data_IF_155607789185
#
_entry.id   IF_155607789185
#
_cell.length_a   1.000
_cell.length_b   1.000
_cell.length_c   1.000
_cell.angle_alpha   90.00
_cell.angle_beta   90.00
_cell.angle_gamma   90.00
#
_symmetry.space_group_name_H-M   'P 1'
#
loop_
_entity.id
_entity.type
_entity.pdbx_description
1 polymer ?
#
# COMPACT_ATOMS: atom_id res chain seq x y z
N UNK A 1 20.16 -19.03 -14.02
CA UNK A 1 20.21 -18.17 -12.73
C UNK A 1 19.21 -16.97 -13.12
N UNK A 2 17.90 -17.18 -12.06
CA UNK A 2 17.11 -16.31 -11.88
C UNK A 2 17.96 -15.30 -10.88
N UNK A 3 17.98 -14.44 -11.48
CA UNK A 3 18.23 -13.63 -10.35
C UNK A 3 16.90 -13.04 -9.71
N UNK A 4 16.58 -12.86 -8.78
CA UNK A 4 15.07 -12.64 -8.61
C UNK A 4 15.77 -10.90 -8.29
N UNK A 5 15.33 -10.50 -9.24
CA UNK A 5 15.27 -8.86 -9.15
C UNK A 5 14.36 -8.60 -8.50
N UNK A 6 14.85 -8.61 -7.14
CA UNK A 6 14.25 -7.73 -5.77
C UNK A 6 14.77 -6.39 -5.92
N UNK A 7 13.86 -5.39 -6.07
CA UNK A 7 14.50 -3.97 -5.83
C UNK A 7 14.57 -3.70 -4.83
N UNK A 8 15.86 -3.15 -4.74
CA UNK A 8 16.45 -2.42 -3.27
C UNK A 8 14.89 -2.14 -2.39
N UNK A 9 14.62 -2.54 -1.24
CA UNK A 9 13.67 -1.95 -0.20
C UNK A 9 13.36 -0.17 -0.33
N UNK A 10 14.70 0.42 -0.58
CA UNK A 10 14.77 2.21 -0.59
C UNK A 10 13.94 2.12 -2.29
N UNK A 11 13.69 1.67 -3.01
CA UNK A 11 12.81 2.25 -4.22
C UNK A 11 11.48 1.67 -4.68
N UNK A 12 11.07 0.36 -4.02
CA UNK A 12 10.07 -0.68 -4.01
C UNK A 12 8.90 0.47 -2.99
N UNK A 13 8.68 2.41 -3.77
CA UNK A 13 7.94 2.74 -2.98
C UNK A 13 6.27 2.76 -3.25
N UNK A 14 5.25 2.97 -2.41
CA UNK A 14 3.79 3.25 -3.34
C UNK A 14 3.75 4.22 -3.68
N UNK A 15 3.19 4.77 -5.03
CA UNK A 15 3.03 5.36 -5.92
C UNK A 15 2.05 6.59 -5.94
N UNK A 16 2.57 7.60 -6.03
CA UNK A 16 1.05 8.87 -5.30
C UNK A 16 1.16 9.99 -6.77
N UNK A 17 -0.08 10.25 -6.81
CA UNK A 17 -0.14 11.43 -7.64
C UNK A 17 -0.44 12.82 -6.69
N UNK A 18 0.06 14.04 -7.50
CA UNK A 18 -0.59 15.22 -6.89
C UNK A 18 -0.20 15.71 -5.46
N UNK A 19 -1.54 15.70 -4.63
CA UNK A 19 -1.53 16.22 -3.42
C UNK A 19 -0.67 14.91 -2.53
N UNK A 20 -1.14 13.97 -2.73
CA UNK A 20 -0.39 12.83 -2.19
C UNK A 20 0.54 12.24 -2.21
N UNK A 21 0.87 12.56 -3.27
CA UNK A 21 2.96 12.41 -3.78
C UNK A 21 3.22 13.62 -2.72
N UNK A 22 2.89 14.33 -2.81
CA UNK A 22 3.41 15.44 -1.97
C UNK A 22 3.48 15.42 -0.61
N UNK A 23 2.46 14.58 0.12
CA UNK A 23 2.75 14.44 1.48
C UNK A 23 3.57 13.49 1.84
N UNK A 24 3.12 12.54 1.10
CA UNK A 24 4.41 11.13 1.09
C UNK A 24 5.31 11.44 0.79
N UNK A 25 5.96 11.97 -0.31
CA UNK A 25 7.71 12.92 0.04
C UNK A 25 7.90 13.48 1.37
N UNK A 26 7.54 14.47 1.70
CA UNK A 26 7.33 14.83 2.95
C UNK A 26 7.57 14.27 4.53
N UNK A 27 6.45 12.99 4.41
CA UNK A 27 7.11 12.18 5.38
C UNK A 27 7.49 10.91 5.38
N UNK A 28 7.99 11.30 3.76
CA UNK A 28 8.70 9.32 4.39
C UNK A 28 10.23 9.49 4.53
N UNK A 29 11.06 10.32 4.83
CA UNK A 29 12.32 10.70 5.41
C UNK A 29 11.96 9.88 7.06
N UNK A 30 10.68 10.95 7.48
CA UNK A 30 10.73 10.40 9.35
C UNK A 30 10.48 9.21 9.49
N UNK A 31 9.15 8.68 8.28
CA UNK A 31 9.21 7.46 8.76
C UNK A 31 10.04 6.40 8.70
N UNK A 32 10.88 6.43 7.66
CA UNK A 32 12.00 5.55 7.33
C UNK A 32 13.29 5.47 8.93
N UNK A 33 12.94 6.96 9.34
CA UNK A 33 14.25 7.17 10.36
C UNK A 33 13.54 6.27 11.44
N UNK A 34 12.51 6.21 11.66
CA UNK A 34 11.40 5.56 13.19
C UNK A 34 11.86 4.22 13.02
N UNK A 35 11.58 3.79 11.67
CA UNK A 35 11.52 2.09 11.21
C UNK A 35 10.44 1.97 10.56
N UNK A 36 9.44 2.78 10.13
CA UNK A 36 8.40 2.40 9.66
C UNK A 36 8.75 2.52 8.25
N UNK A 37 8.03 1.45 7.37
CA UNK A 37 7.55 1.39 5.66
C UNK A 37 6.22 2.34 5.37
N UNK A 38 6.03 3.12 4.63
CA UNK A 38 4.85 3.43 4.26
C UNK A 38 4.03 2.76 2.86
N UNK A 39 2.89 2.67 3.07
CA UNK A 39 1.69 1.57 2.68
C UNK A 39 1.43 2.71 1.38
N UNK A 40 0.43 3.44 2.24
CA UNK A 40 -0.38 4.66 1.24
C UNK A 40 -0.57 5.96 2.13
N UNK A 41 -0.47 6.65 1.24
CA UNK A 41 -1.23 8.03 1.44
C UNK A 41 -2.61 8.61 0.90
N UNK A 42 -3.57 8.77 1.75
CA UNK A 42 -4.98 9.27 0.94
C UNK A 42 -5.52 10.37 1.45
N UNK A 43 -6.00 11.17 0.43
CA UNK A 43 -6.46 12.40 0.89
C UNK A 43 -8.15 11.99 0.30
N UNK A 44 -9.06 12.34 1.47
CA UNK A 44 -10.29 12.11 1.16
C UNK A 44 -11.27 13.45 1.77
N UNK A 45 -12.55 13.44 1.60
CA UNK A 45 -13.23 14.62 1.93
C UNK A 45 -12.81 15.74 1.21
N UNK A 46 -14.10 17.23 0.96
CA UNK A 46 -13.98 18.21 0.12
C UNK A 46 -13.80 19.27 1.02
N UNK A 47 -14.46 19.80 2.68
CA UNK A 47 -14.34 20.85 3.14
C UNK A 47 -13.60 20.63 4.59
N UNK A 48 -13.19 19.78 4.98
CA UNK A 48 -12.12 18.91 6.38
C UNK A 48 -11.96 17.76 6.17
N UNK A 49 -11.07 17.49 4.70
CA UNK A 49 -10.51 16.25 4.68
C UNK A 49 -9.75 15.75 5.58
N UNK A 50 -9.69 14.49 5.52
CA UNK A 50 -8.68 13.62 6.42
C UNK A 50 -8.01 13.07 5.35
N UNK A 51 -6.31 13.22 5.78
CA UNK A 51 -5.14 12.72 5.39
C UNK A 51 -4.50 11.40 6.30
N UNK A 52 -5.25 9.85 5.37
CA UNK A 52 -4.73 9.04 6.21
C UNK A 52 -3.22 8.61 5.32
N UNK A 53 -2.95 8.15 6.55
CA UNK A 53 -1.42 7.41 6.09
C UNK A 53 -1.24 5.85 6.88
N UNK A 54 -1.02 5.10 5.72
CA UNK A 54 -0.98 3.17 6.18
C UNK A 54 0.53 3.19 6.01
N UNK A 55 0.85 2.71 7.06
CA UNK A 55 2.39 2.38 7.42
C UNK A 55 2.80 0.73 8.17
N UNK A 56 3.69 0.43 7.77
CA UNK A 56 4.40 -0.88 8.55
C UNK A 56 5.51 -0.97 9.21
N UNK A 57 5.85 -1.89 10.30
CA UNK A 57 7.04 -1.94 10.54
C UNK A 57 7.67 -2.44 9.47
N UNK A 58 8.96 -1.43 9.38
CA UNK A 58 10.41 -2.75 8.45
C UNK A 58 10.72 -3.78 9.37
N UNK A 59 10.59 -3.85 10.96
CA UNK A 59 11.13 -4.72 11.00
C UNK A 59 10.30 -6.49 11.05
N UNK A 60 9.27 -6.33 10.17
CA UNK A 60 8.20 -7.52 10.48
C UNK A 60 7.61 -7.47 11.10
N UNK A 61 7.77 -6.82 12.98
CA UNK A 61 6.80 -7.06 13.88
C UNK A 61 5.46 -6.25 13.66
N UNK A 62 4.46 -6.95 14.59
CA UNK A 62 3.25 -6.31 14.67
C UNK A 62 3.16 -5.00 14.85
N UNK A 63 2.30 -4.33 13.85
CA UNK A 63 1.76 -3.12 14.14
C UNK A 63 0.62 -2.69 15.52
N UNK A 64 1.37 -2.02 16.59
CA UNK A 64 0.33 -1.59 17.63
C UNK A 64 0.04 -0.09 17.50
N UNK A 65 -0.56 0.07 18.43
CA UNK A 65 -1.49 1.35 18.80
C UNK A 65 -0.36 2.67 19.16
N UNK A 66 0.73 1.90 20.08
CA UNK A 66 1.66 3.11 19.93
C UNK A 66 2.40 3.48 19.00
N UNK A 67 2.81 2.33 18.05
CA UNK A 67 2.89 2.62 16.78
C UNK A 67 2.24 3.92 16.11
N UNK A 68 1.20 3.87 15.53
CA UNK A 68 0.11 4.80 15.71
C UNK A 68 0.76 6.49 15.36
N UNK A 69 0.59 6.19 17.51
CA UNK A 69 0.94 7.46 18.14
C UNK A 69 2.53 8.21 17.82
N UNK A 70 3.46 7.46 17.72
CA UNK A 70 4.74 7.41 17.35
C UNK A 70 4.81 8.40 15.73
N UNK A 71 4.43 7.48 14.97
CA UNK A 71 3.74 8.44 13.50
C UNK A 71 3.43 9.34 13.64
N UNK A 72 1.99 9.47 14.05
CA UNK A 72 1.00 10.64 14.17
C UNK A 72 2.04 12.34 14.77
N UNK A 73 2.84 11.54 15.84
CA UNK A 73 3.43 13.09 16.44
C UNK A 73 4.73 13.42 15.55
N UNK A 74 5.56 12.51 14.47
CA UNK A 74 6.41 13.07 13.91
C UNK A 74 6.02 13.58 12.64
N UNK A 75 5.03 12.55 11.87
CA UNK A 75 4.33 13.28 10.37
C UNK A 75 3.69 14.55 10.61
N UNK A 76 2.72 14.88 11.68
CA UNK A 76 1.82 15.90 12.26
C UNK A 76 2.84 17.08 12.18
N UNK A 77 4.24 16.95 12.94
CA UNK A 77 4.94 18.17 13.07
C UNK A 77 5.46 18.61 11.31
N UNK A 78 6.15 17.04 10.87
CA UNK A 78 6.24 17.48 9.48
C UNK A 78 4.96 18.05 8.84
N UNK A 79 4.33 17.89 8.77
CA UNK A 79 2.90 18.50 8.06
C UNK A 79 2.38 20.12 8.03
N UNK A 80 2.61 20.18 9.72
CA UNK A 80 2.72 21.33 10.19
C UNK A 80 3.03 22.52 9.44
N UNK A 81 4.55 22.44 9.32
CA UNK A 81 5.72 22.76 8.56
C UNK A 81 4.83 22.64 6.83
N UNK A 82 4.97 22.10 6.39
CA UNK A 82 4.95 21.81 4.91
C UNK A 82 3.39 22.28 4.44
N UNK A 83 2.62 22.45 5.62
CA UNK A 83 1.40 23.00 5.26
C UNK A 83 0.44 22.70 3.41
N UNK A 84 0.19 21.43 3.67
CA UNK A 84 0.02 20.60 2.03
C UNK A 84 -1.79 20.89 1.99
N UNK A 85 -2.21 21.61 3.06
CA UNK A 85 -3.72 21.69 2.62
C UNK A 85 -3.90 22.57 3.79
N UNK A 86 -5.07 23.67 2.68
CA UNK A 86 -5.38 24.85 3.49
C UNK A 86 -6.71 24.63 4.30
N UNK A 87 -6.99 25.41 4.76
CA UNK A 87 -8.13 24.85 6.50
C UNK A 87 -7.44 23.93 6.82
N UNK A 88 -8.52 23.30 7.68
CA UNK A 88 -9.18 22.19 8.62
C UNK A 88 -8.93 20.99 7.60
N UNK A 89 -7.61 19.66 8.61
CA UNK A 89 -7.76 18.95 8.18
C UNK A 89 -7.57 17.57 9.01
N UNK A 90 -7.55 16.99 9.23
CA UNK A 90 -7.77 15.53 9.78
C UNK A 90 -6.79 14.04 9.37
N UNK A 91 -5.09 14.19 10.63
CA UNK A 91 -4.67 13.12 10.33
C UNK A 91 -4.91 11.99 10.81
N UNK A 92 -5.14 10.75 10.35
CA UNK A 92 -5.48 9.38 10.70
C UNK A 92 -4.26 8.37 10.14
N UNK A 93 -4.09 7.61 10.99
CA UNK A 93 -2.80 6.93 11.10
C UNK A 93 -3.21 5.72 11.57
N UNK A 94 -2.48 4.59 10.34
CA UNK A 94 -3.24 3.05 10.71
C UNK A 94 -2.29 2.20 10.10
N UNK A 95 -2.46 0.51 10.49
CA UNK A 95 -1.91 -0.14 9.76
C UNK A 95 -2.27 -0.74 8.67
N UNK A 96 -2.38 -1.53 7.72
CA UNK A 96 -3.28 -2.18 6.41
C UNK A 96 -4.11 -3.12 7.49
N UNK A 97 -5.04 -3.49 7.12
CA UNK A 97 -6.24 -4.72 7.46
C UNK A 97 -5.79 -5.94 6.93
N UNK A 98 -6.32 -6.80 7.33
CA UNK A 98 -5.95 -8.19 6.52
C UNK A 98 -6.37 -8.47 4.93
N UNK A 99 -7.12 -7.38 5.01
CA UNK A 99 -7.71 -7.06 3.21
C UNK A 99 -6.73 -5.78 2.62
N UNK A 100 -5.38 -6.11 2.74
CA UNK A 100 -4.19 -4.64 2.79
C UNK A 100 -4.43 -4.21 1.24
N UNK A 101 -3.95 -3.11 1.01
CA UNK A 101 -4.17 -2.55 -0.35
C UNK A 101 -2.41 -3.16 -0.86
N UNK A 102 -2.35 -3.50 -2.14
CA UNK A 102 -1.03 -3.78 -2.80
C UNK A 102 -0.85 -2.63 -3.75
N UNK A 103 0.06 -1.91 -2.58
CA UNK A 103 0.78 -1.24 -3.52
C UNK A 103 2.27 -0.64 -3.38
N UNK A 104 3.10 -1.64 -3.35
CA UNK A 104 4.46 -1.69 -3.37
C UNK A 104 4.61 -3.44 -4.68
N UNK A 105 5.57 -3.52 -5.15
CA UNK A 105 6.08 -4.70 -5.74
C UNK A 105 6.00 -5.95 -4.71
N UNK A 106 6.84 -5.41 -3.43
CA UNK A 106 7.05 -6.68 -2.40
C UNK A 106 5.91 -6.92 -1.67
N UNK A 107 4.22 -6.44 -1.84
CA UNK A 107 2.82 -6.39 -1.40
C UNK A 107 2.40 -7.62 -2.28
N UNK A 108 2.49 -7.25 -3.37
CA UNK A 108 2.07 -8.55 -4.47
C UNK A 108 3.12 -9.87 -4.23
N UNK A 109 4.14 -9.44 -4.13
CA UNK A 109 4.92 -10.90 -3.88
C UNK A 109 4.89 -11.59 -2.69
N UNK A 110 4.98 -10.99 -1.51
CA UNK A 110 4.18 -11.91 -0.43
C UNK A 110 3.36 -12.26 -0.40
N UNK A 111 2.40 -11.85 -0.38
CA UNK A 111 0.87 -12.45 -0.85
C UNK A 111 0.37 -13.07 -1.90
N UNK A 112 1.29 -13.46 -3.04
CA UNK A 112 1.40 -14.18 -4.19
C UNK A 112 0.50 -15.47 -4.11
N UNK A 113 -0.56 -15.67 -4.24
CA UNK A 113 -1.37 -17.03 -4.44
C UNK A 113 -2.58 -16.14 -3.49
N UNK A 114 -2.82 -15.38 -3.46
CA UNK A 114 -4.02 -15.09 -2.93
C UNK A 114 -4.62 -14.00 -3.89
N UNK A 115 -6.36 -14.22 -3.39
CA UNK A 115 -7.30 -13.15 -4.13
C UNK A 115 -7.31 -11.80 -4.40
N UNK A 116 -6.62 -11.10 -5.32
CA UNK A 116 -6.67 -9.54 -5.35
C UNK A 116 -7.44 -9.23 -6.46
N UNK A 117 -8.39 -7.72 -6.06
CA UNK A 117 -8.61 -6.58 -7.27
C UNK A 117 -8.24 -5.51 -7.32
N UNK A 118 -8.03 -5.48 -8.44
CA UNK A 118 -7.81 -4.56 -8.99
C UNK A 118 -8.30 -3.36 -10.29
N UNK A 119 -8.54 -2.17 -9.56
CA UNK A 119 -9.25 -1.13 -10.70
C UNK A 119 -7.90 -0.27 -11.10
N UNK A 120 -8.31 0.14 -12.91
CA UNK A 120 -7.19 0.53 -13.48
C UNK A 120 -7.58 1.90 -14.16
N UNK A 121 -6.83 3.15 -13.97
CA UNK A 121 -6.95 4.19 -14.84
C UNK A 121 -7.44 4.35 -16.27
N UNK A 122 -6.81 3.57 -16.79
CA UNK A 122 -7.26 3.08 -18.22
C UNK A 122 -7.50 1.68 -18.32
N UNK A 123 -8.70 2.32 -19.01
CA UNK A 123 -9.35 0.19 -19.28
C UNK A 123 -8.18 -0.41 -20.05
N UNK A 124 -8.24 -1.89 -19.76
CA UNK A 124 -7.38 -2.69 -20.50
C UNK A 124 -8.38 -3.74 -21.11
N UNK A 125 -7.88 -4.18 -21.93
CA UNK A 125 -8.87 -5.33 -22.66
C UNK A 125 -10.32 -4.57 -22.43
N UNK A 126 -10.45 -3.73 -22.70
CA UNK A 126 -12.02 -3.21 -22.27
C UNK A 126 -12.64 -2.93 -21.29
N UNK A 127 -11.67 -3.46 -20.37
CA UNK A 127 -12.18 -3.36 -18.84
C UNK A 127 -11.33 -2.31 -17.74
N UNK A 128 -12.11 -2.12 -16.25
CA UNK A 128 -11.06 -1.41 -15.83
C UNK A 128 -10.88 -2.32 -14.49
N UNK A 129 -11.58 -3.23 -14.07
CA UNK A 129 -12.00 -3.80 -12.75
C UNK A 129 -11.71 -5.74 -13.34
N UNK A 130 -10.38 -6.06 -12.43
CA UNK A 130 -10.21 -7.42 -12.48
C UNK A 130 -10.08 -8.68 -11.26
N UNK A 131 -10.30 -8.92 -10.48
CA UNK A 131 -10.36 -9.92 -9.85
C UNK A 131 -9.77 -11.50 -9.98
N UNK A 132 -8.91 -11.68 -9.47
CA UNK A 132 -7.95 -12.98 -9.67
C UNK A 132 -7.19 -13.02 -8.42
N UNK A 133 -6.14 -14.59 -9.19
CA UNK A 133 -4.83 -14.59 -8.06
C UNK A 133 -3.52 -13.99 -8.15
N UNK A 134 -3.17 -12.99 -7.15
CA UNK A 134 -2.21 -12.21 -7.16
C UNK A 134 -0.74 -13.39 -7.56
N UNK A 135 0.07 -12.91 -8.41
CA UNK A 135 1.28 -13.67 -9.21
C UNK A 135 2.25 -13.19 -8.94
N UNK A 136 2.36 -11.55 -8.29
CA UNK A 136 3.56 -11.14 -8.44
C UNK A 136 3.97 -9.70 -9.13
N UNK A 137 4.79 -9.02 -8.60
CA UNK A 137 5.20 -7.60 -9.23
C UNK A 137 6.64 -7.55 -9.32
N UNK A 138 7.27 -6.78 -10.65
CA UNK A 138 8.60 -6.27 -10.15
C UNK A 138 8.18 -4.82 -10.63
N UNK A 139 9.17 -4.14 -10.61
CA UNK A 139 9.24 -2.67 -10.71
C UNK A 139 7.98 -2.05 -11.71
N UNK A 140 7.96 -2.53 -12.66
CA UNK A 140 7.11 -2.30 -13.48
C UNK A 140 5.68 -2.37 -13.52
N UNK A 141 5.74 -3.76 -13.68
CA UNK A 141 4.49 -4.76 -13.75
C UNK A 141 3.59 -5.50 -12.43
N UNK A 142 2.74 -6.20 -12.65
CA UNK A 142 1.96 -6.63 -11.19
C UNK A 142 0.94 -7.51 -12.18
N UNK A 143 1.04 -8.46 -11.91
CA UNK A 143 0.17 -10.32 -12.75
C UNK A 143 -0.88 -10.76 -11.65
N UNK A 144 -1.91 -10.75 -12.54
CA UNK A 144 -3.01 -11.46 -11.91
C UNK A 144 -3.51 -12.89 -12.93
N UNK A 145 -3.66 -13.97 -11.99
CA UNK A 145 -4.49 -15.26 -13.20
C UNK A 145 -5.97 -15.11 -12.84
N UNK A 146 -6.64 -15.08 -14.08
CA UNK A 146 -7.95 -14.79 -13.95
C UNK A 146 -8.51 -16.19 -13.64
N UNK A 147 -10.02 -15.91 -13.60
CA UNK A 147 -10.44 -17.24 -13.40
C UNK A 147 -10.86 -18.36 -14.45
N UNK A 148 -10.84 -17.71 -15.93
CA UNK A 148 -10.39 -18.77 -16.71
C UNK A 148 -8.94 -18.91 -16.77
N UNK A 149 -8.50 -18.96 -16.27
CA UNK A 149 -6.74 -19.42 -16.35
C UNK A 149 -5.82 -18.59 -16.93
N UNK A 150 -6.01 -17.60 -17.71
CA UNK A 150 -5.39 -16.84 -18.35
C UNK A 150 -4.29 -15.79 -17.36
N UNK A 151 -3.46 -15.27 -17.12
CA UNK A 151 -2.84 -14.44 -17.04
C UNK A 151 -2.43 -13.14 -17.38
N UNK A 152 -2.57 -11.98 -16.80
CA UNK A 152 -3.11 -10.44 -16.83
C UNK A 152 -1.89 -9.78 -16.06
N UNK A 153 -1.20 -8.83 -17.01
CA UNK A 153 0.08 -8.02 -16.40
C UNK A 153 -0.86 -6.67 -16.82
N UNK A 154 -0.37 -6.26 -16.04
CA UNK A 154 -0.64 -4.37 -15.70
C UNK A 154 0.18 -4.01 -15.40
N UNK A 155 1.15 -3.08 -16.33
CA UNK A 155 1.50 -1.63 -15.67
C UNK A 155 1.24 -1.10 -14.54
N UNK A 156 2.40 -0.67 -13.73
CA UNK A 156 2.05 -0.87 -11.91
C UNK A 156 1.46 0.68 -12.23
N UNK A 157 2.07 1.80 -13.01
CA UNK A 157 1.65 3.16 -13.30
C UNK A 157 0.28 3.68 -13.35
N UNK A 158 -0.65 2.37 -14.14
CA UNK A 158 -2.02 2.12 -14.53
C UNK A 158 -2.97 1.69 -13.58
N UNK A 159 -2.52 1.21 -12.33
CA UNK A 159 -3.42 0.47 -11.28
C UNK A 159 -3.55 1.53 -10.02
N UNK A 160 -4.29 2.20 -10.52
CA UNK A 160 -5.44 2.65 -9.64
C UNK A 160 -5.37 2.60 -8.06
N UNK A 161 -6.28 1.20 -7.70
CA UNK A 161 -6.08 0.59 -6.44
C UNK A 161 -5.75 -0.92 -6.93
N UNK A 162 -5.13 -1.67 -5.71
CA UNK A 162 -5.02 -2.80 -5.70
C UNK A 162 -5.43 -3.04 -4.42
N UNK A 163 -6.10 -4.72 -3.96
CA UNK A 163 -6.18 -4.82 -2.70
C UNK A 163 -6.63 -6.09 -2.79
N UNK A 164 -5.81 -6.89 -1.31
CA UNK A 164 -6.52 -8.56 -1.45
C UNK A 164 -7.43 -8.88 -0.94
N UNK A 165 -8.57 -9.75 -1.03
CA UNK A 165 -9.98 -10.11 -1.08
C UNK A 165 -9.75 -10.69 0.35
N UNK A 166 -10.64 -10.41 1.33
CA UNK A 166 -10.63 -11.39 2.42
C UNK A 166 -11.17 -12.37 2.24
N UNK A 167 -10.27 -13.76 2.53
CA UNK A 167 -10.69 -15.27 1.97
C UNK A 167 -10.60 -15.78 3.67
N UNK A 168 -10.74 -17.15 3.41
CA UNK A 168 -10.38 -18.09 4.75
C UNK A 168 -8.83 -18.33 4.42
N UNK A 169 -8.54 -18.85 3.33
CA UNK A 169 -7.27 -18.80 3.12
C UNK A 169 -6.12 -17.18 3.67
N UNK A 170 -6.70 -16.66 3.09
CA UNK A 170 -6.20 -15.13 3.70
C UNK A 170 -5.62 -15.08 5.05
N UNK A 171 -7.19 -15.30 5.55
CA UNK A 171 -7.16 -15.25 7.26
C UNK A 171 -6.30 -16.24 8.29
N UNK A 172 -6.36 -17.35 7.30
CA UNK A 172 -5.64 -18.35 8.14
C UNK A 172 -3.50 -18.01 7.80
N UNK A 173 -3.63 -17.46 6.81
CA UNK A 173 -2.34 -17.11 6.79
C UNK A 173 -1.83 -16.05 7.62
N UNK A 174 -2.48 -15.22 7.74
CA UNK A 174 -1.95 -13.81 8.87
C UNK A 174 -2.47 -13.96 10.05
N UNK A 175 -3.25 -15.10 10.54
CA UNK A 175 -3.46 -15.54 11.63
C UNK A 175 -2.12 -16.64 12.15
N UNK A 176 -1.28 -17.18 11.17
CA UNK A 176 -0.24 -17.93 11.30
C UNK A 176 1.16 -17.31 11.29
N UNK A 177 0.95 -15.79 10.84
CA UNK A 177 2.31 -15.17 10.93
C UNK A 177 2.22 -14.33 12.27
N UNK A 178 0.84 -14.00 12.86
CA UNK A 178 1.11 -13.37 14.18
C UNK A 178 0.26 -14.24 15.52
N UNK A 179 0.95 -14.72 16.48
CA UNK A 179 0.64 -15.80 17.04
C UNK A 179 0.36 -15.61 18.52
N UNK A 180 -0.31 -14.20 18.58
CA UNK A 180 -1.04 -13.18 19.62
C UNK A 180 -2.37 -13.42 19.24
N UNK A 181 -3.22 -14.42 19.10
CA UNK A 181 -4.58 -13.88 19.12
C UNK A 181 -4.75 -15.98 19.61
#
# INVERSE_FOLDING_TARGET
MTESDTLPAEDDLPRHEGLEARIAGAILPSLRQLGYELVRVQVSGKERPTVQVMADRADGAPFLVEDCETISHAIGAVLDVEDPIRGEWMLEVSSPGIDRPLTRAKDWNRFAGHVATVELVVPQEGRKRFKGIALGADAEMARLKLEDGNEIAFPRGNIRRAKLVLTDELIAATAATNPRN
#
